data_IF_967752726343
#
_entry.id   IF_967752726343
#
_cell.length_a   1.000
_cell.length_b   1.000
_cell.length_c   1.000
_cell.angle_alpha   90.00
_cell.angle_beta   90.00
_cell.angle_gamma   90.00
#
_symmetry.space_group_name_H-M   'P 1'
#
loop_
_entity.id
_entity.type
_entity.pdbx_description
1 polymer ?
#
# COMPACT_ATOMS: atom_id res chain seq x y z
N UNK A 1 21.17 17.40 -17.48
CA UNK A 1 21.05 16.23 -16.61
C UNK A 1 21.35 14.94 -16.16
N UNK A 2 22.34 14.47 -15.15
CA UNK A 2 22.52 13.34 -15.27
C UNK A 2 21.55 11.74 -14.64
N UNK A 3 22.21 10.76 -15.35
CA UNK A 3 21.08 9.42 -15.23
C UNK A 3 20.94 9.05 -13.45
N UNK A 4 21.56 9.84 -12.52
CA UNK A 4 21.68 9.41 -11.43
C UNK A 4 20.21 10.35 -10.67
N UNK A 5 20.20 11.84 -10.86
CA UNK A 5 18.48 12.37 -11.26
C UNK A 5 17.12 11.68 -11.45
N UNK A 6 17.71 11.23 -12.22
CA UNK A 6 16.11 10.29 -12.69
C UNK A 6 16.06 8.96 -11.92
N UNK A 7 17.60 8.29 -11.38
CA UNK A 7 17.52 7.11 -10.62
C UNK A 7 16.96 7.54 -9.06
N UNK A 8 17.54 8.47 -8.69
CA UNK A 8 16.92 9.30 -7.45
C UNK A 8 15.21 9.62 -7.43
N UNK A 9 14.97 10.22 -8.14
CA UNK A 9 13.53 10.63 -8.15
C UNK A 9 12.49 9.07 -8.38
N UNK A 10 12.98 8.44 -9.53
CA UNK A 10 12.08 6.83 -9.19
C UNK A 10 12.09 6.50 -8.16
N UNK A 11 13.90 5.97 -7.34
CA UNK A 11 13.11 5.95 -5.92
C UNK A 11 12.51 6.04 -4.58
N UNK A 12 12.36 7.56 -5.20
CA UNK A 12 11.60 8.42 -4.24
C UNK A 12 10.43 8.54 -4.68
N UNK A 13 9.65 8.33 -5.57
CA UNK A 13 8.22 7.60 -6.42
C UNK A 13 8.02 6.20 -5.85
N UNK A 14 8.57 5.60 -5.92
CA UNK A 14 8.38 3.87 -5.34
C UNK A 14 8.23 4.03 -4.07
N UNK A 15 9.34 4.17 -2.88
CA UNK A 15 9.63 5.01 -1.60
C UNK A 15 7.75 5.18 -1.28
N UNK A 16 6.87 6.40 -1.68
CA UNK A 16 5.80 6.95 -2.18
C UNK A 16 5.12 6.03 -2.10
N UNK A 17 4.89 5.28 -3.46
CA UNK A 17 3.94 4.33 -3.28
C UNK A 17 4.05 3.50 -2.13
N UNK A 18 4.71 2.54 -2.32
CA UNK A 18 5.47 2.13 -1.08
C UNK A 18 4.57 1.99 0.31
N UNK A 19 5.06 3.67 0.83
CA UNK A 19 4.20 4.12 1.61
C UNK A 19 2.74 4.60 1.81
N UNK A 20 2.38 5.32 0.70
CA UNK A 20 1.34 5.45 0.70
C UNK A 20 0.18 3.96 1.01
N UNK A 21 0.43 3.13 -0.10
CA UNK A 21 -0.65 1.64 0.11
C UNK A 21 -0.60 1.39 1.17
N UNK A 22 0.73 1.08 1.79
CA UNK A 22 1.07 0.51 3.16
C UNK A 22 -0.26 1.29 4.34
N UNK A 23 0.01 2.49 3.87
CA UNK A 23 -0.63 3.98 5.04
C UNK A 23 -2.19 3.55 4.90
N UNK A 24 -2.80 3.52 3.61
CA UNK A 24 -4.32 3.29 3.00
C UNK A 24 -4.91 1.54 3.13
N UNK A 25 -4.02 0.43 3.16
CA UNK A 25 -4.00 -0.76 3.99
C UNK A 25 -4.87 -0.71 5.34
N UNK A 26 -3.89 -0.16 5.92
CA UNK A 26 -3.72 0.31 7.15
C UNK A 26 -4.93 0.98 7.80
N UNK A 27 -5.81 2.10 7.48
CA UNK A 27 -6.42 2.84 7.84
C UNK A 27 -7.87 1.93 7.34
N UNK A 28 -8.05 1.59 6.31
CA UNK A 28 -8.55 0.24 5.77
C UNK A 28 -8.99 -0.70 7.14
N UNK A 29 -8.25 -1.45 7.70
CA UNK A 29 -8.40 -2.46 8.42
C UNK A 29 -8.48 -1.76 10.10
N UNK A 30 -8.22 -0.43 10.55
CA UNK A 30 -8.68 0.45 11.15
C UNK A 30 -10.31 0.76 11.58
N UNK A 31 -10.45 0.99 10.07
CA UNK A 31 -12.04 1.30 10.52
C UNK A 31 -13.19 0.12 10.40
N UNK A 32 -12.32 -1.24 9.68
CA UNK A 32 -13.22 -2.24 10.25
C UNK A 32 -13.19 -2.96 11.57
N UNK A 33 -11.80 -2.54 11.82
CA UNK A 33 -12.06 -3.13 13.58
C UNK A 33 -12.80 -1.99 14.43
N UNK A 34 -12.64 -0.59 14.55
CA UNK A 34 -13.64 0.39 14.39
C UNK A 34 -15.12 -0.28 14.73
N UNK A 35 -15.67 -0.46 13.43
CA UNK A 35 -16.52 -0.48 13.08
C UNK A 35 -17.51 -2.09 14.16
N UNK A 36 -16.52 -3.49 14.08
CA UNK A 36 -16.04 -4.47 14.97
C UNK A 36 -16.43 -4.17 16.77
N UNK A 37 -15.71 -3.04 16.72
CA UNK A 37 -15.63 -2.60 17.83
C UNK A 37 -16.62 -1.75 19.13
N UNK A 38 -17.78 -1.13 17.72
CA UNK A 38 -18.33 -0.44 18.29
C UNK A 38 -20.16 -1.21 18.05
N UNK A 39 -19.86 -2.36 18.00
CA UNK A 39 -21.27 -3.20 17.64
C UNK A 39 -21.80 -3.38 16.28
N UNK A 40 -21.03 -2.19 15.35
CA UNK A 40 -21.35 -1.76 13.90
C UNK A 40 -21.52 -3.04 13.52
N UNK A 41 -22.70 -3.65 12.76
CA UNK A 41 -22.63 -5.22 11.64
C UNK A 41 -22.34 -4.26 10.31
N UNK A 42 -21.45 -4.49 9.67
CA UNK A 42 -20.88 -4.24 8.28
C UNK A 42 -21.49 -5.36 7.62
N UNK A 43 -22.03 -5.36 6.53
CA UNK A 43 -22.08 -7.01 5.53
C UNK A 43 -21.01 -7.53 5.20
N UNK A 44 -21.28 -8.66 4.67
CA UNK A 44 -20.40 -9.42 4.16
C UNK A 44 -19.48 -8.92 2.73
N UNK A 45 -20.66 -8.37 2.25
CA UNK A 45 -19.68 -7.86 1.07
C UNK A 45 -18.93 -6.46 1.09
N UNK A 46 -19.30 -5.80 2.11
CA UNK A 46 -18.19 -4.66 2.64
C UNK A 46 -17.29 -5.03 2.94
N UNK A 47 -17.36 -5.98 4.01
CA UNK A 47 -16.16 -6.67 4.44
C UNK A 47 -14.94 -7.12 3.27
N UNK A 48 -15.46 -8.25 2.69
CA UNK A 48 -14.79 -8.37 1.38
C UNK A 48 -14.00 -7.34 0.66
N UNK A 49 -15.07 -6.20 0.40
CA UNK A 49 -14.23 -5.45 -0.97
C UNK A 49 -13.01 -4.65 0.15
N UNK A 50 -13.36 -4.72 1.44
CA UNK A 50 -12.20 -3.99 1.84
C UNK A 50 -11.26 -4.97 2.44
N UNK A 51 -11.18 -6.15 2.48
CA UNK A 51 -9.89 -7.01 2.57
C UNK A 51 -9.43 -7.21 0.91
N UNK A 52 -10.18 -6.95 -0.22
CA UNK A 52 -9.72 -6.89 -1.17
C UNK A 52 -8.81 -5.80 -1.88
N UNK A 53 -9.57 -4.72 -1.68
CA UNK A 53 -8.65 -3.35 -1.30
C UNK A 53 -7.42 -3.22 -0.63
N UNK A 54 -7.73 -3.93 0.31
CA UNK A 54 -6.13 -4.03 1.35
C UNK A 54 -5.28 -5.05 0.43
N UNK A 55 -5.81 -5.76 0.17
CA UNK A 55 -4.57 -6.67 -0.75
C UNK A 55 -3.95 -6.69 -1.99
N UNK A 56 -4.99 -5.90 -2.93
CA UNK A 56 -4.21 -4.83 -4.07
C UNK A 56 -3.52 -3.82 -3.57
N UNK A 57 -3.73 -3.20 -2.39
CA UNK A 57 -3.09 -2.10 -2.00
C UNK A 57 -1.46 -2.52 -1.24
N UNK A 58 -1.28 -4.16 -0.94
CA UNK A 58 -0.49 -4.57 -0.57
C UNK A 58 0.28 -4.84 -1.30
N UNK A 59 -0.17 -5.38 -2.10
CA UNK A 59 0.54 -6.52 -3.53
C UNK A 59 0.99 -5.10 -4.33
N UNK A 60 0.64 -3.70 -4.50
CA UNK A 60 1.37 -2.80 -5.41
C UNK A 60 2.75 -1.87 -4.62
N UNK A 61 2.27 -2.20 -2.94
CA UNK A 61 3.50 -1.75 -2.33
C UNK A 61 4.47 -2.68 -2.07
N UNK A 62 4.43 -4.11 -2.56
CA UNK A 62 5.60 -5.36 -2.62
C UNK A 62 6.12 -5.29 -3.85
N UNK A 63 5.15 -4.98 -4.97
CA UNK A 63 6.06 -4.68 -6.23
C UNK A 63 6.52 -3.18 -6.57
N UNK A 64 6.52 -2.20 -5.60
CA UNK A 64 7.44 -0.91 -5.57
C UNK A 64 8.27 -1.41 -4.61
N UNK A 65 8.83 -2.76 -4.03
CA UNK A 65 9.70 -2.58 -3.18
C UNK A 65 10.59 -3.58 -3.72
N UNK A 66 10.09 -4.40 -4.22
CA UNK A 66 10.97 -5.73 -5.43
C UNK A 66 11.55 -4.18 -6.00
N UNK A 67 10.81 -3.62 -7.22
CA UNK A 67 11.53 -2.57 -7.80
C UNK A 67 13.04 -1.87 -6.88
N UNK A 68 12.53 -1.16 -5.75
CA UNK A 68 13.40 -0.54 -4.88
C UNK A 68 14.79 -1.39 -4.80
N UNK A 69 14.37 -2.76 -4.38
CA UNK A 69 15.52 -3.99 -4.44
C UNK A 69 16.86 -4.25 -5.60
N UNK A 70 15.98 -4.00 -7.12
CA UNK A 70 16.45 -4.01 -7.91
C UNK A 70 17.15 -3.19 -8.28
N UNK A 71 16.58 -2.04 -8.42
CA UNK A 71 17.40 -0.71 -8.99
C UNK A 71 18.64 -0.10 -7.81
N UNK A 72 18.80 -0.87 -6.54
CA UNK A 72 19.73 -0.57 -5.71
C UNK A 72 20.78 -1.70 -6.07
N UNK A 73 21.02 -2.83 -6.77
CA UNK A 73 21.92 -3.86 -7.14
C UNK A 73 22.19 -3.51 -9.01
N UNK A 74 21.87 -2.60 -9.44
CA UNK A 74 21.67 -2.31 -11.07
C UNK A 74 22.95 -1.05 -10.52
#
# INVERSE_FOLDING_TARGET
>A
MTNEHLNTNMNIDLENIKSNNITKAHAIGMLLQSHFEDDGRLNDQIIQSAIWAMNDLLGEAEEAENKIAENKQS
#
